data_IF_805587643087
#
_entry.id   IF_805587643087
#
_cell.length_a   1.000
_cell.length_b   1.000
_cell.length_c   1.000
_cell.angle_alpha   90.00
_cell.angle_beta   90.00
_cell.angle_gamma   90.00
#
_symmetry.space_group_name_H-M   'P 1'
#
loop_
_entity.id
_entity.type
_entity.pdbx_description
1 polymer ?
#
# COMPACT_ATOMS: atom_id res chain seq x y z
N UNK A 1 10.85 11.43 7.52
CA UNK A 1 9.63 11.05 6.83
C UNK A 1 8.84 11.12 5.51
N UNK A 2 8.54 12.44 5.30
CA UNK A 2 8.19 12.63 3.80
C UNK A 2 9.14 12.28 2.80
N UNK A 3 10.53 12.30 3.09
CA UNK A 3 11.14 12.34 2.08
C UNK A 3 11.45 10.71 1.55
N UNK A 4 11.18 9.68 2.92
CA UNK A 4 11.01 8.44 2.36
C UNK A 4 9.36 7.91 1.53
N UNK A 5 8.45 8.85 2.17
CA UNK A 5 7.48 8.71 0.98
C UNK A 5 7.35 8.92 -0.27
N UNK A 6 8.18 10.49 -0.70
CA UNK A 6 8.25 10.99 -1.95
C UNK A 6 9.28 10.14 -2.81
N UNK A 7 10.43 9.25 -2.02
CA UNK A 7 11.59 8.20 -2.76
C UNK A 7 10.39 6.99 -2.79
N UNK A 8 9.57 6.46 -2.27
CA UNK A 8 8.42 5.17 -2.87
C UNK A 8 7.78 5.48 -4.30
N UNK A 9 7.10 6.94 -4.45
CA UNK A 9 6.49 7.25 -5.28
C UNK A 9 4.97 6.79 -4.75
N UNK A 10 4.00 6.71 -5.52
CA UNK A 10 2.46 6.15 -5.78
C UNK A 10 2.22 4.91 -5.22
N UNK A 11 1.60 4.90 -3.95
CA UNK A 11 1.03 3.20 -3.98
C UNK A 11 -0.11 2.48 -3.98
N UNK A 12 -1.09 3.53 -4.48
CA UNK A 12 -2.42 3.21 -4.11
C UNK A 12 -2.64 2.10 -5.24
N UNK A 13 -1.89 1.79 -6.06
CA UNK A 13 -2.12 1.06 -7.23
C UNK A 13 -0.87 0.00 -7.02
N UNK A 14 -0.44 -0.23 -6.26
CA UNK A 14 1.19 -0.92 -6.40
C UNK A 14 0.08 -2.23 -5.89
N UNK A 15 0.39 -3.80 -6.13
CA UNK A 15 -0.35 -4.85 -5.61
C UNK A 15 0.30 -5.29 -4.30
N UNK A 16 1.38 -4.89 -3.78
CA UNK A 16 1.69 -4.96 -2.56
C UNK A 16 2.35 -3.98 -1.72
N UNK A 17 1.16 -2.73 -1.73
CA UNK A 17 1.91 -1.37 -1.28
C UNK A 17 2.97 -1.53 -0.07
N UNK A 18 3.50 -0.32 -0.39
CA UNK A 18 5.21 -0.45 0.93
C UNK A 18 4.55 0.34 1.85
N UNK A 19 4.80 -0.04 3.75
CA UNK A 19 4.41 0.22 4.60
C UNK A 19 6.16 1.30 4.51
N UNK A 20 5.84 2.58 5.20
CA UNK A 20 7.21 2.93 6.00
C UNK A 20 7.02 3.50 6.84
N UNK A 21 5.61 3.59 7.24
CA UNK A 21 5.63 3.74 9.12
C UNK A 21 4.31 3.09 9.88
N UNK A 22 4.64 2.91 10.73
CA UNK A 22 3.23 2.56 11.09
C UNK A 22 2.63 3.15 12.52
N UNK A 23 1.44 3.88 12.26
CA UNK A 23 0.47 4.66 13.68
C UNK A 23 0.00 3.04 14.07
N UNK A 24 0.41 3.55 15.92
CA UNK A 24 -0.66 2.05 16.46
C UNK A 24 -1.54 3.42 18.00
N UNK A 25 -2.56 2.70 18.14
CA UNK A 25 -3.38 3.54 19.46
C UNK A 25 -2.49 2.68 20.59
N UNK A 26 -1.76 3.21 22.07
CA UNK A 26 -1.20 2.46 22.57
C UNK A 26 -3.05 1.52 23.16
N UNK A 27 -2.77 0.64 23.57
CA UNK A 27 -3.64 -0.26 24.40
C UNK A 27 -4.95 -0.78 23.52
N UNK A 28 -4.83 0.04 22.16
CA UNK A 28 -6.20 -0.31 20.97
C UNK A 28 -5.38 -1.37 20.06
N UNK A 29 -6.26 -2.01 19.65
CA UNK A 29 -5.90 -3.04 18.36
C UNK A 29 -5.72 -1.74 16.90
N UNK A 30 -5.91 -0.80 17.09
CA UNK A 30 -5.95 0.28 15.57
C UNK A 30 -4.85 0.62 15.85
N UNK A 31 -4.63 0.11 14.31
CA UNK A 31 -3.20 0.28 13.48
C UNK A 31 -3.48 0.58 12.16
N UNK A 32 -2.51 2.16 11.90
CA UNK A 32 -2.74 2.64 10.45
C UNK A 32 -0.93 2.34 9.65
N UNK A 33 -1.10 1.38 8.93
CA UNK A 33 0.08 1.35 7.85
C UNK A 33 0.55 2.35 6.63
N UNK A 34 0.83 3.43 7.18
CA UNK A 34 1.28 4.60 5.92
C UNK A 34 2.07 3.80 4.74
N UNK A 35 1.28 3.85 3.80
CA UNK A 35 2.28 3.70 1.91
C UNK A 35 2.63 4.92 1.73
N UNK A 36 2.05 5.95 1.47
CA UNK A 36 2.11 6.99 0.59
C UNK A 36 1.87 8.28 1.54
N UNK A 37 2.40 9.81 1.35
CA UNK A 37 2.01 11.24 1.35
C UNK A 37 1.83 11.70 -0.15
N UNK A 38 0.43 12.05 0.26
CA UNK A 38 -0.07 12.97 -1.01
C UNK A 38 -0.15 14.50 -1.11
N UNK A 39 1.19 15.26 -1.68
CA UNK A 39 1.24 15.96 -1.28
C UNK A 39 0.60 17.31 -1.68
N UNK A 40 -0.56 16.99 -2.27
CA UNK A 40 -1.81 17.93 -2.68
C UNK A 40 -2.90 17.90 -2.29
N UNK A 41 -3.03 16.90 -1.34
CA UNK A 41 -4.13 16.99 -0.30
C UNK A 41 -3.47 16.90 1.18
N UNK A 42 -2.72 17.01 1.42
CA UNK A 42 -1.88 17.11 2.75
C UNK A 42 -1.80 16.03 3.62
N UNK A 43 -2.05 15.21 3.05
CA UNK A 43 -2.86 13.40 3.74
C UNK A 43 -1.51 12.41 3.60
N UNK A 44 -2.04 11.54 4.59
CA UNK A 44 -1.13 10.13 4.13
C UNK A 44 -2.28 9.09 3.56
N UNK A 45 -1.93 8.11 2.99
CA UNK A 45 -2.99 7.13 2.13
C UNK A 45 -2.11 6.00 3.05
N UNK A 46 -2.81 4.81 3.33
CA UNK A 46 -2.72 3.59 4.30
C UNK A 46 -3.34 2.84 4.27
N UNK A 47 -3.48 1.46 5.19
CA UNK A 47 -4.19 0.55 5.16
C UNK A 47 -4.77 1.09 7.06
N UNK A 48 -6.07 0.81 7.01
CA UNK A 48 -6.14 1.10 8.30
C UNK A 48 -7.13 -0.63 9.54
N UNK A 49 -6.45 -1.16 10.15
CA UNK A 49 -6.73 -1.99 10.88
C UNK A 49 -7.15 -2.01 12.37
N UNK A 50 -8.11 -2.69 12.43
CA UNK A 50 -8.91 -2.91 14.05
C UNK A 50 -9.71 -2.11 14.64
N UNK A 51 -10.13 -1.08 13.38
CA UNK A 51 -11.66 -0.61 13.68
C UNK A 51 -12.90 -2.09 13.08
N UNK A 52 -13.93 -1.62 12.96
CA UNK A 52 -15.07 -2.44 12.78
C UNK A 52 -15.16 -2.93 11.16
N UNK A 53 -14.06 -2.86 10.83
CA UNK A 53 -14.18 -2.69 9.13
C UNK A 53 -12.75 -2.31 8.96
N UNK A 54 -11.68 -3.42 8.81
CA UNK A 54 -10.46 -2.89 8.01
C UNK A 54 -10.34 -1.89 6.90
N UNK A 55 -9.92 -1.54 6.06
CA UNK A 55 -10.03 -1.01 4.89
C UNK A 55 -9.10 0.09 4.54
N UNK A 56 -8.57 0.37 3.26
CA UNK A 56 -7.90 1.75 2.87
C UNK A 56 -8.17 3.11 2.80
N UNK A 57 -7.24 4.19 3.22
CA UNK A 57 -8.11 5.10 3.27
C UNK A 57 -6.80 6.27 3.87
N UNK A 58 -7.36 7.65 3.64
CA UNK A 58 -6.37 8.79 3.91
C UNK A 58 -6.74 9.44 5.34
N UNK A 59 -5.53 9.58 6.17
CA UNK A 59 -5.63 10.48 7.22
C UNK A 59 -4.99 12.28 6.75
N UNK A 60 -5.67 13.20 6.88
CA UNK A 60 -5.29 14.39 7.58
C UNK A 60 -3.94 14.34 8.00
N UNK A 61 -2.65 14.99 7.26
CA UNK A 61 -1.38 15.02 8.34
C UNK A 61 -1.16 15.60 9.79
N UNK A 62 -1.85 16.77 10.29
CA UNK A 62 -2.21 17.55 11.45
C UNK A 62 -3.19 16.50 12.01
N UNK A 63 -4.20 15.58 11.78
CA UNK A 63 -4.33 14.89 12.69
C UNK A 63 -3.90 13.46 13.24
N UNK A 64 -2.61 12.89 12.44
CA UNK A 64 -1.49 12.76 12.70
C UNK A 64 -0.52 12.87 13.88
N UNK A 65 -0.04 14.82 13.31
CA UNK A 65 0.64 15.34 14.07
C UNK A 65 0.03 15.52 15.45
N UNK A 66 -1.50 16.36 15.55
CA UNK A 66 -1.83 16.22 16.92
C UNK A 66 -1.64 14.88 18.25
N UNK A 67 -2.19 13.46 17.30
CA UNK A 67 -2.22 12.06 18.19
C UNK A 67 -1.11 11.88 18.62
N UNK A 68 0.45 12.46 17.53
CA UNK A 68 1.49 12.12 18.20
C UNK A 68 2.25 13.58 18.98
N UNK A 69 1.14 14.60 18.96
CA UNK A 69 1.61 16.17 20.45
C UNK A 69 0.89 15.09 21.18
N UNK A 70 -0.16 14.84 21.64
CA UNK A 70 -0.94 14.38 22.28
C UNK A 70 -0.35 12.94 23.84
N UNK A 71 0.43 11.89 22.79
CA UNK A 71 0.70 10.56 23.52
C UNK A 71 2.41 11.48 24.28
N UNK A 72 3.12 11.81 23.70
CA UNK A 72 3.75 12.33 23.79
C UNK A 72 4.12 13.54 25.15
N UNK A 73 2.98 14.18 25.17
CA UNK A 73 2.35 15.45 26.28
C UNK A 73 2.38 14.13 27.55
N UNK A 74 1.29 13.52 27.69
CA UNK A 74 0.98 12.31 28.14
C UNK A 74 1.84 11.32 29.06
N UNK A 75 2.93 10.91 28.03
CA UNK A 75 3.80 9.71 28.16
C UNK A 75 5.19 10.06 28.73
N UNK A 76 5.75 11.16 27.67
CA UNK A 76 6.82 11.41 27.81
C UNK A 76 7.76 10.62 26.50
N UNK A 77 7.29 9.71 25.80
CA UNK A 77 7.54 9.24 24.74
C UNK A 77 6.73 8.86 23.51
N UNK A 78 6.96 8.31 22.45
CA UNK A 78 6.74 8.17 21.11
C UNK A 78 6.16 6.56 21.47
N UNK A 79 5.14 6.43 21.94
CA UNK A 79 4.82 4.96 21.54
C UNK A 79 3.36 4.59 20.71
N UNK A 80 3.06 5.57 19.68
CA UNK A 80 2.00 5.27 18.97
C UNK A 80 2.55 5.02 17.63
N UNK A 81 4.16 5.95 17.43
CA UNK A 81 5.09 5.44 15.99
C UNK A 81 5.69 4.27 16.19
N UNK A 82 5.43 3.62 15.05
CA UNK A 82 6.84 2.62 14.62
C UNK A 82 7.74 3.01 13.37
N UNK A 83 8.78 3.64 13.30
CA UNK A 83 9.11 3.49 12.13
C UNK A 83 10.05 2.42 11.60
N UNK A 84 9.65 2.38 10.54
CA UNK A 84 10.53 0.75 9.59
C UNK A 84 11.52 1.56 9.28
N UNK A 85 12.78 0.80 9.22
CA UNK A 85 14.28 0.48 9.11
C UNK A 85 14.28 0.63 7.78
N UNK A 86 13.15 0.03 7.03
CA UNK A 86 13.00 0.26 5.09
C UNK A 86 11.82 0.12 4.57
N UNK A 87 11.50 0.65 3.94
CA UNK A 87 9.93 0.38 3.14
C UNK A 87 10.07 -1.25 3.54
N UNK A 88 8.17 -1.26 3.68
CA UNK A 88 8.33 -2.91 3.92
C UNK A 88 6.75 -3.43 3.11
N UNK A 89 6.84 -4.49 2.01
CA UNK A 89 5.21 -4.70 1.75
C UNK A 89 4.43 -4.84 3.14
N UNK A 90 3.40 -4.61 2.31
CA UNK A 90 1.94 -4.80 3.72
C UNK A 90 1.87 -6.07 3.87
N UNK A 91 1.83 -6.90 2.80
CA UNK A 91 2.03 -8.38 3.18
C UNK A 91 3.05 -9.25 4.06
N UNK A 92 4.22 -8.62 4.72
CA UNK A 92 4.77 -8.72 5.46
C UNK A 92 4.62 -8.34 6.46
N UNK A 93 4.06 -7.51 6.92
CA UNK A 93 3.00 -6.65 7.94
C UNK A 93 1.48 -7.51 8.81
N UNK A 94 0.88 -7.38 7.42
CA UNK A 94 -0.83 -8.03 7.41
C UNK A 94 -0.56 -9.31 6.92
N UNK A 95 -0.32 -10.56 7.25
CA UNK A 95 -0.33 -11.74 6.65
C UNK A 95 -1.39 -12.16 6.30
N UNK A 96 -2.86 -11.49 5.86
CA UNK A 96 -3.93 -11.65 5.56
C UNK A 96 -4.03 -11.09 4.07
N UNK A 97 -3.08 -10.23 3.85
CA UNK A 97 -2.37 -9.93 2.03
C UNK A 97 -1.88 -11.11 1.57
N UNK A 98 -1.82 -11.68 1.83
CA UNK A 98 -0.22 -12.75 1.19
C UNK A 98 -1.13 -13.18 0.11
N UNK A 99 -2.17 -14.27 0.20
CA UNK A 99 -2.88 -14.83 -0.43
C UNK A 99 -3.51 -14.16 -1.39
N UNK A 100 -4.44 -13.04 -0.86
CA UNK A 100 -5.12 -12.31 -2.34
C UNK A 100 -3.74 -11.65 -3.29
N UNK A 101 -3.29 -10.88 -2.74
CA UNK A 101 -1.57 -10.52 -3.48
C UNK A 101 -1.51 -11.27 -4.65
N UNK A 102 -1.25 -12.49 -3.86
CA UNK A 102 -0.84 -13.74 -5.14
C UNK A 102 -1.65 -13.89 -6.15
N UNK A 103 -2.84 -14.36 -5.63
CA UNK A 103 -3.78 -14.48 -6.62
C UNK A 103 -4.45 -14.24 -7.49
N UNK A 104 -4.22 -12.36 -6.69
CA UNK A 104 -4.22 -11.21 -7.47
C UNK A 104 -3.42 -11.27 -8.73
N UNK A 105 -1.98 -11.32 -8.72
CA UNK A 105 -0.95 -11.40 -9.70
C UNK A 105 -0.84 -12.30 -10.55
N UNK A 106 -1.17 -13.57 -10.05
CA UNK A 106 -1.26 -14.77 -10.66
C UNK A 106 -2.19 -14.73 -11.98
N UNK A 107 -3.43 -13.99 -11.55
CA UNK A 107 -4.66 -14.04 -12.58
C UNK A 107 -4.04 -13.28 -13.83
N UNK A 108 -3.44 -11.44 -13.13
CA UNK A 108 -3.06 -10.73 -14.46
C UNK A 108 -2.08 -11.44 -15.02
N UNK A 109 -1.14 -12.54 -14.59
CA UNK A 109 -0.01 -13.01 -15.61
C UNK A 109 -0.69 -14.00 -16.62
N UNK A 110 -1.75 -14.60 -16.27
CA UNK A 110 -2.42 -15.52 -16.76
C UNK A 110 -3.30 -14.83 -18.09
N UNK A 111 -3.77 -13.83 -17.86
CA UNK A 111 -4.25 -12.60 -18.79
C UNK A 111 -4.12 -11.69 -19.69
N UNK A 112 -2.37 -11.50 -19.59
CA UNK A 112 -1.64 -11.11 -20.43
C UNK A 112 -0.59 -12.06 -21.15
N UNK A 113 -0.71 -13.76 -20.89
CA UNK A 113 0.23 -14.69 -21.34
C UNK A 113 -1.35 -15.13 -22.59
N UNK A 114 -2.73 -15.08 -22.48
CA UNK A 114 -3.85 -15.27 -23.20
C UNK A 114 -3.50 -13.89 -24.19
N UNK A 115 -3.74 -13.23 -23.76
CA UNK A 115 -3.67 -11.83 -24.45
C UNK A 115 -2.55 -11.69 -25.53
N UNK A 116 -1.32 -11.99 -25.14
CA UNK A 116 -0.15 -12.76 -26.22
C UNK A 116 -0.48 -13.49 -26.79
N UNK A 117 -1.32 -14.57 -26.87
CA UNK A 117 -1.31 -15.66 -27.53
C UNK A 117 -2.46 -15.91 -28.51
N UNK A 118 -3.22 -14.44 -28.35
CA UNK A 118 -4.27 -14.12 -28.83
C UNK A 118 -3.75 -13.26 -30.15
N UNK A 119 -2.51 -12.36 -29.60
CA UNK A 119 -2.01 -11.40 -30.76
C UNK A 119 -1.29 -12.21 -32.17
N UNK A 120 -0.62 -13.49 -31.27
CA UNK A 120 0.42 -14.35 -32.14
C UNK A 120 -0.73 -14.90 -33.17
N UNK A 121 -1.78 -15.45 -32.78
CA UNK A 121 -2.66 -16.00 -34.09
C UNK A 121 -3.17 -15.23 -34.55
N UNK A 122 -3.36 -13.91 -34.37
CA UNK A 122 -3.94 -13.29 -35.11
C UNK A 122 -3.26 -12.51 -36.26
N UNK A 123 -1.60 -12.65 -36.00
CA UNK A 123 -0.78 -12.16 -37.09
C UNK A 123 -0.30 -13.26 -37.49
N UNK A 124 0.18 -14.38 -37.12
CA UNK A 124 -0.08 -15.64 -38.25
C UNK A 124 -0.89 -15.66 -39.31
N UNK A 125 -2.26 -15.30 -38.79
CA UNK A 125 -3.42 -15.27 -40.07
C UNK A 125 -3.61 -14.30 -40.98
N UNK A 126 -2.58 -13.19 -41.32
CA UNK A 126 -2.63 -11.87 -41.73
C UNK A 126 -1.39 -11.95 -42.89
N UNK A 127 -0.86 -12.95 -43.14
CA UNK A 127 0.48 -13.49 -43.96
C UNK A 127 -0.34 -14.54 -44.63
N UNK A 128 -1.51 -14.63 -45.47
CA UNK A 128 -1.63 -15.18 -46.75
C UNK A 128 -0.50 -14.94 -47.90
N UNK A 129 -0.38 -15.87 -48.81
CA UNK A 129 0.73 -14.89 -49.80
C UNK A 129 -0.13 -14.29 -51.29
N UNK A 130 -0.35 -13.27 -51.46
CA UNK A 130 -0.86 -12.66 -52.87
C UNK A 130 -0.07 -13.83 -53.73
N UNK A 131 -0.86 -14.78 -54.96
CA UNK A 131 -0.92 -15.43 -55.95
C UNK A 131 -0.52 -14.36 -56.90
#
# INVERSE_FOLDING_TARGET
MKLQFKALGKQEFADDPKVVTIFKTPGEKLAFYMTEYREKEDCFFGYVKGTSVDSWGSIPRNNIEAIYKVDQEISGQDRTRTQLSKPTPISELVPAFKEPIMVARLNRLMEEQQKKNEQERDQDQGQEPEH
#
